data_IF_539549290841
#
_entry.id   IF_539549290841
#
_cell.length_a   1.000
_cell.length_b   1.000
_cell.length_c   1.000
_cell.angle_alpha   90.00
_cell.angle_beta   90.00
_cell.angle_gamma   90.00
#
_symmetry.space_group_name_H-M   'P 1'
#
loop_
_entity.id
_entity.type
_entity.pdbx_description
1 polymer ?
#
# COMPACT_ATOMS: atom_id res chain seq x y z
N UNK A 1 56.81 -16.32 -43.45
CA UNK A 1 55.57 -17.39 -42.38
C UNK A 1 55.19 -15.90 -41.80
N UNK A 2 53.25 -15.89 -41.98
CA UNK A 2 52.59 -14.81 -41.49
C UNK A 2 52.29 -15.22 -39.96
N UNK A 3 52.13 -14.46 -39.17
CA UNK A 3 50.60 -14.24 -37.84
C UNK A 3 51.03 -13.24 -37.28
N UNK A 4 50.15 -12.46 -37.57
CA UNK A 4 49.21 -11.27 -36.96
C UNK A 4 48.25 -11.04 -35.23
N UNK A 5 48.70 -10.72 -34.58
CA UNK A 5 47.93 -10.31 -33.45
C UNK A 5 48.07 -8.55 -32.86
N UNK A 6 47.82 -7.81 -32.69
CA UNK A 6 46.16 -6.97 -32.58
C UNK A 6 45.89 -7.30 -30.85
N UNK A 7 45.66 -6.11 -30.38
CA UNK A 7 45.01 -5.71 -29.64
C UNK A 7 44.75 -5.89 -28.55
N UNK A 8 44.53 -4.90 -27.46
CA UNK A 8 43.76 -5.38 -26.49
C UNK A 8 43.87 -3.95 -25.63
N UNK A 9 42.93 -2.61 -25.70
CA UNK A 9 42.74 -1.36 -24.60
C UNK A 9 41.36 -1.98 -24.06
N UNK A 10 42.06 -2.16 -22.73
CA UNK A 10 40.48 -2.10 -22.00
C UNK A 10 39.95 -0.82 -21.21
N UNK A 11 39.27 -0.45 -21.87
CA UNK A 11 37.86 0.39 -21.10
C UNK A 11 37.29 -0.14 -20.19
N UNK A 12 37.30 0.60 -18.90
CA UNK A 12 36.89 0.37 -18.00
C UNK A 12 35.33 1.29 -17.96
N UNK A 13 34.16 0.62 -17.94
CA UNK A 13 33.41 1.51 -18.04
C UNK A 13 32.14 1.20 -16.82
N UNK A 14 32.37 2.05 -15.78
CA UNK A 14 31.76 1.91 -14.42
C UNK A 14 30.30 2.08 -14.57
N UNK A 15 29.57 1.41 -14.81
CA UNK A 15 27.73 2.10 -14.54
C UNK A 15 27.85 2.48 -13.13
N UNK A 16 27.45 3.56 -13.15
CA UNK A 16 27.06 3.83 -12.02
C UNK A 16 25.04 3.56 -12.31
N UNK A 17 24.48 2.75 -11.79
CA UNK A 17 23.26 2.16 -11.71
C UNK A 17 22.68 3.36 -10.41
N UNK A 18 22.38 4.41 -10.79
CA UNK A 18 21.30 5.39 -9.85
C UNK A 18 20.17 4.52 -9.88
N UNK A 19 19.61 3.69 -8.72
CA UNK A 19 18.28 3.17 -8.39
C UNK A 19 17.25 4.37 -8.26
N UNK A 20 16.96 4.80 -9.27
CA UNK A 20 16.06 5.72 -9.19
C UNK A 20 14.64 4.92 -9.41
N UNK A 21 14.19 5.22 -7.94
CA UNK A 21 12.49 4.42 -7.31
C UNK A 21 11.93 5.90 -8.26
N UNK A 22 11.56 4.52 -9.37
CA UNK A 22 10.67 5.58 -10.10
C UNK A 22 9.64 5.45 -9.33
N UNK A 23 8.90 7.18 -10.07
CA UNK A 23 7.74 7.33 -8.90
C UNK A 23 6.71 6.36 -9.22
N UNK A 24 4.97 6.12 -8.65
CA UNK A 24 4.50 5.27 -8.76
C UNK A 24 3.27 5.72 -7.97
N UNK A 25 1.98 5.83 -9.18
CA UNK A 25 0.65 6.18 -8.30
C UNK A 25 0.57 5.32 -7.06
N UNK A 26 0.69 4.29 -7.24
CA UNK A 26 0.60 2.88 -6.13
C UNK A 26 1.32 3.32 -4.97
N UNK A 27 2.33 4.12 -4.67
CA UNK A 27 2.86 4.51 -3.72
C UNK A 27 2.24 5.85 -2.93
N UNK A 28 0.69 6.00 -2.87
CA UNK A 28 0.03 7.10 -2.20
C UNK A 28 -1.10 5.83 -1.56
N UNK A 29 -1.27 4.56 -2.53
CA UNK A 29 -2.42 3.60 -1.98
C UNK A 29 -2.20 3.28 -0.66
N UNK A 30 -3.17 2.82 0.16
CA UNK A 30 -3.23 2.44 1.37
C UNK A 30 -3.68 3.59 2.16
N UNK A 31 -3.92 3.13 4.13
CA UNK A 31 -4.39 3.91 4.90
C UNK A 31 -3.29 4.74 5.82
N UNK A 32 -3.28 5.91 6.24
CA UNK A 32 -2.54 6.46 6.67
C UNK A 32 -3.02 7.17 7.92
N UNK A 33 -1.75 7.54 8.89
CA UNK A 33 -1.85 8.33 10.36
C UNK A 33 -1.23 9.10 10.53
N UNK A 34 -1.46 10.57 10.67
CA UNK A 34 -0.38 11.59 11.23
C UNK A 34 0.53 10.91 11.76
N UNK A 35 1.87 11.41 11.72
CA UNK A 35 2.73 11.42 12.53
C UNK A 35 2.76 11.71 14.34
N UNK A 36 1.95 12.74 14.27
CA UNK A 36 1.69 14.01 15.66
C UNK A 36 0.51 13.50 16.15
N UNK A 37 0.49 12.68 17.00
CA UNK A 37 -1.12 11.99 17.59
C UNK A 37 -1.21 13.11 18.52
N UNK A 38 -1.04 14.57 18.65
CA UNK A 38 -1.62 15.74 19.28
C UNK A 38 -2.05 16.20 18.37
N UNK A 39 -1.78 16.20 16.56
CA UNK A 39 -2.44 16.78 15.57
C UNK A 39 -3.31 17.50 16.06
N UNK A 40 -3.91 18.92 15.87
CA UNK A 40 -5.44 19.72 16.04
C UNK A 40 -5.80 19.30 14.43
N UNK A 41 -5.58 19.03 13.48
CA UNK A 41 -5.77 19.07 11.86
C UNK A 41 -6.52 17.45 11.72
N UNK A 42 -5.66 17.12 10.64
CA UNK A 42 -5.48 16.06 9.70
C UNK A 42 -5.02 14.56 10.49
N UNK A 43 -6.04 13.76 10.84
CA UNK A 43 -5.32 12.16 11.79
C UNK A 43 -5.28 11.41 10.95
N UNK A 44 -6.24 11.62 9.97
CA UNK A 44 -6.11 9.64 9.32
C UNK A 44 -6.40 10.14 7.84
N UNK A 45 -5.65 9.72 6.92
CA UNK A 45 -6.25 9.53 5.01
C UNK A 45 -6.31 8.10 4.68
N UNK A 46 -6.98 7.37 4.25
CA UNK A 46 -7.30 6.39 3.27
C UNK A 46 -7.27 6.47 1.64
N UNK A 47 -6.33 6.38 1.01
CA UNK A 47 -6.20 6.52 0.09
C UNK A 47 -6.40 6.01 -1.35
N UNK A 48 -7.46 5.15 -1.69
CA UNK A 48 -7.48 4.03 -2.74
C UNK A 48 -7.05 4.70 -4.08
N UNK A 49 -6.33 3.41 -4.99
CA UNK A 49 -5.46 3.65 -6.10
C UNK A 49 -6.18 2.57 -7.07
N UNK A 50 -6.28 3.01 -8.42
CA UNK A 50 -7.11 2.21 -9.22
C UNK A 50 -7.05 2.70 -10.72
N UNK A 51 -5.38 2.53 -11.25
CA UNK A 51 -4.66 3.22 -12.19
C UNK A 51 -4.64 4.91 -12.03
N UNK A 52 -5.27 5.55 -13.18
CA UNK A 52 -5.57 7.34 -12.68
C UNK A 52 -6.56 7.47 -11.87
N UNK A 53 -7.08 6.39 -11.60
CA UNK A 53 -8.33 7.05 -10.03
C UNK A 53 -7.60 6.61 -9.28
N UNK A 54 -7.94 7.82 -8.35
CA UNK A 54 -7.54 8.33 -6.92
C UNK A 54 -8.47 8.80 -6.28
N UNK A 55 -9.22 7.87 -5.19
CA UNK A 55 -10.11 8.64 -4.06
C UNK A 55 -8.93 8.58 -2.74
N UNK A 56 -9.45 9.84 -2.04
CA UNK A 56 -9.12 9.87 -0.55
C UNK A 56 -9.93 10.04 0.30
N UNK A 57 -9.91 9.46 1.50
CA UNK A 57 -10.97 9.79 2.05
C UNK A 57 -9.94 10.49 3.37
N UNK A 58 -10.81 11.74 4.17
CA UNK A 58 -9.83 12.19 5.38
C UNK A 58 -10.38 11.77 6.47
N UNK A 59 -9.98 12.19 7.81
CA UNK A 59 -10.72 12.38 9.22
C UNK A 59 -9.59 13.25 9.79
N UNK A 60 -10.43 14.56 10.50
CA UNK A 60 -10.05 15.59 11.05
C UNK A 60 -10.28 15.08 12.64
N UNK A 61 -9.29 15.81 13.35
CA UNK A 61 -9.43 15.96 14.81
C UNK A 61 -10.96 16.47 15.82
N UNK A 62 -11.34 15.45 16.09
CA UNK A 62 -12.60 16.37 16.89
C UNK A 62 -12.54 15.43 18.23
N UNK A 63 -14.08 15.66 19.32
CA UNK A 63 -13.98 14.91 20.42
C UNK A 63 -15.62 14.63 20.53
N UNK A 64 -15.98 13.11 20.83
CA UNK A 64 -14.77 11.85 21.46
C UNK A 64 -13.88 11.19 19.96
N UNK A 65 -14.43 11.21 18.97
CA UNK A 65 -14.20 10.65 18.36
C UNK A 65 -13.75 11.63 16.38
N UNK A 66 -12.58 11.49 15.82
CA UNK A 66 -12.33 12.08 15.06
C UNK A 66 -14.08 12.44 13.65
N UNK A 67 -13.63 13.61 13.32
CA UNK A 67 -14.72 13.85 12.19
C UNK A 67 -14.41 13.18 11.05
N UNK A 68 -15.22 12.47 10.45
CA UNK A 68 -15.09 11.80 8.93
C UNK A 68 -15.86 13.43 7.83
N UNK A 69 -14.65 13.56 6.98
CA UNK A 69 -14.76 14.36 5.77
C UNK A 69 -15.17 13.55 4.63
N UNK A 70 -15.19 12.33 4.64
CA UNK A 70 -15.73 11.55 3.65
C UNK A 70 -14.77 10.87 2.97
N UNK A 71 -15.22 10.57 1.37
CA UNK A 71 -14.43 10.61 0.42
C UNK A 71 -14.75 11.42 -0.44
N UNK A 72 -13.53 11.51 -1.68
CA UNK A 72 -13.67 12.46 -2.62
C UNK A 72 -12.50 11.84 -3.59
N UNK A 73 -13.03 12.37 -5.09
CA UNK A 73 -12.00 11.46 -6.12
C UNK A 73 -10.63 12.71 -6.14
N UNK A 74 -9.52 12.80 -6.12
CA UNK A 74 -7.83 13.22 -6.07
C UNK A 74 -7.66 13.01 -7.46
N UNK A 75 -7.03 14.37 -7.66
CA UNK A 75 -6.37 14.47 -9.14
C UNK A 75 -4.67 14.33 -9.34
N UNK A 76 -4.07 13.20 -9.82
CA UNK A 76 -2.94 12.89 -9.74
C UNK A 76 -2.50 14.23 -10.40
N UNK A 77 -1.15 14.26 -10.52
CA UNK A 77 -0.31 15.18 -11.03
C UNK A 77 1.14 14.47 -11.53
N UNK A 78 1.46 14.52 -12.65
CA UNK A 78 3.19 13.68 -12.59
C UNK A 78 3.94 15.20 -13.06
N UNK A 79 5.54 14.93 -13.35
CA UNK A 79 6.41 15.70 -13.03
C UNK A 79 6.17 17.16 -14.09
N UNK A 80 5.63 16.44 -15.44
CA UNK A 80 5.73 16.91 -16.98
C UNK A 80 4.62 16.69 -17.32
N UNK A 81 4.12 17.44 -18.36
CA UNK A 81 2.86 17.14 -19.26
C UNK A 81 3.05 16.13 -20.74
N UNK A 82 4.26 15.43 -20.38
CA UNK A 82 4.72 14.69 -21.34
C UNK A 82 4.87 13.55 -20.29
N UNK A 83 5.09 13.44 -19.06
CA UNK A 83 5.33 12.26 -18.52
C UNK A 83 3.88 11.22 -18.13
N UNK A 84 4.02 10.54 -17.83
CA UNK A 84 2.95 9.21 -17.56
C UNK A 84 2.38 9.76 -16.16
N UNK A 85 0.68 9.81 -16.02
CA UNK A 85 0.32 9.83 -15.28
C UNK A 85 0.52 8.45 -14.03
N UNK A 86 0.60 7.75 -14.24
CA UNK A 86 1.11 6.32 -13.63
C UNK A 86 2.38 6.89 -12.84
N UNK A 87 3.33 7.72 -13.06
CA UNK A 87 4.01 8.36 -12.63
C UNK A 87 4.18 9.53 -11.35
N UNK A 88 2.78 10.18 -11.46
CA UNK A 88 2.18 10.82 -10.34
C UNK A 88 3.10 10.83 -8.99
N UNK A 89 3.78 12.03 -9.08
CA UNK A 89 4.56 12.13 -7.66
C UNK A 89 3.54 13.69 -6.68
N UNK A 90 2.45 13.71 -7.05
CA UNK A 90 1.17 14.57 -6.42
C UNK A 90 0.10 14.31 -6.85
N UNK A 91 -0.62 14.40 -5.38
CA UNK A 91 -2.31 14.32 -5.75
C UNK A 91 -2.82 15.57 -4.90
N UNK A 92 -3.72 15.98 -5.64
CA UNK A 92 -4.10 17.01 -5.00
C UNK A 92 -5.95 16.55 -4.97
N UNK A 93 -6.60 16.85 -3.40
CA UNK A 93 -7.84 16.05 -3.13
C UNK A 93 -8.35 17.72 -2.41
N UNK A 94 -9.78 17.56 -3.31
CA UNK A 94 -10.49 18.94 -2.44
C UNK A 94 -11.65 18.92 -1.87
N UNK A 95 -11.62 18.68 -0.75
CA UNK A 95 -12.96 18.46 0.52
C UNK A 95 -13.42 19.76 0.21
N UNK A 96 -14.81 19.77 0.45
CA UNK A 96 -16.37 21.38 1.01
C UNK A 96 -17.01 21.15 1.96
N UNK A 97 -16.62 21.46 2.82
CA UNK A 97 -18.33 21.49 4.37
C UNK A 97 -19.28 22.24 4.60
N UNK A 98 -19.07 23.20 3.02
CA UNK A 98 -20.07 24.15 2.85
C UNK A 98 -19.93 25.68 2.96
N UNK A 99 -18.73 25.43 4.22
CA UNK A 99 -18.52 26.97 4.88
C UNK A 99 -17.19 27.25 4.77
N UNK A 100 -16.36 25.38 4.65
CA UNK A 100 -15.04 25.90 4.19
C UNK A 100 -14.45 24.76 3.04
N UNK A 101 -13.57 25.17 2.46
CA UNK A 101 -13.11 24.35 1.28
C UNK A 101 -11.38 24.01 1.78
N UNK A 102 -11.07 22.89 1.94
CA UNK A 102 -10.16 22.50 2.37
C UNK A 102 -8.99 21.55 1.11
N UNK A 103 -7.66 22.26 0.47
CA UNK A 103 -7.44 21.20 -0.61
C UNK A 103 -6.03 21.13 -0.51
N UNK A 104 -6.11 19.28 -0.24
CA UNK A 104 -5.08 18.76 0.29
C UNK A 104 -3.95 18.50 -0.91
N UNK A 105 -2.84 19.00 -0.58
CA UNK A 105 -1.34 18.66 -1.74
C UNK A 105 -0.85 17.70 -1.31
N UNK A 106 -1.02 16.04 -1.45
CA UNK A 106 -0.26 15.07 -1.18
C UNK A 106 0.69 14.92 -2.01
N UNK A 107 1.99 14.58 -1.42
CA UNK A 107 3.31 13.92 -1.81
C UNK A 107 4.01 12.71 -1.11
N UNK A 108 4.67 12.12 -1.83
CA UNK A 108 4.95 11.10 -1.54
C UNK A 108 6.61 11.65 -0.13
N UNK A 109 7.10 10.64 0.02
CA UNK A 109 8.40 10.33 1.10
C UNK A 109 8.82 9.78 1.59
N UNK A 110 9.42 9.10 0.76
CA UNK A 110 9.73 7.14 0.84
C UNK A 110 8.45 6.61 1.31
N UNK A 111 8.76 5.97 2.46
CA UNK A 111 7.68 5.68 3.04
C UNK A 111 6.39 6.26 3.91
N UNK A 112 6.43 7.93 3.90
CA UNK A 112 5.89 8.51 4.43
C UNK A 112 4.75 9.87 3.13
N UNK A 113 3.71 10.17 3.35
CA UNK A 113 3.39 11.23 2.73
C UNK A 113 3.33 12.54 3.80
N UNK A 114 4.32 13.76 3.15
CA UNK A 114 3.94 14.89 3.21
C UNK A 114 3.05 15.29 2.65
N UNK A 115 1.67 15.88 3.59
CA UNK A 115 0.45 16.80 2.95
C UNK A 115 0.08 17.75 3.88
N UNK A 116 0.06 18.94 2.30
CA UNK A 116 -0.34 19.63 2.66
C UNK A 116 -1.90 20.62 2.97
N UNK A 117 -2.56 21.14 3.53
CA UNK A 117 -3.51 21.40 3.81
C UNK A 117 -3.98 23.21 3.63
N UNK A 118 -4.87 23.85 2.53
CA UNK A 118 -5.02 24.54 2.19
C UNK A 118 -6.60 25.01 2.43
N UNK A 119 -6.78 25.83 3.75
CA UNK A 119 -7.87 26.20 4.38
C UNK A 119 -8.64 27.20 3.73
N UNK A 120 -9.50 27.58 2.89
CA UNK A 120 -10.40 28.59 2.70
C UNK A 120 -11.54 28.95 3.02
N UNK A 121 -12.04 30.00 3.84
CA UNK A 121 -12.84 30.17 4.33
C UNK A 121 -14.19 31.06 3.34
N UNK A 122 -15.47 30.47 3.27
CA UNK A 122 -16.22 31.04 2.26
C UNK A 122 -17.39 31.51 2.58
N UNK A 123 -17.43 31.66 4.56
CA UNK A 123 -18.96 31.53 4.55
C UNK A 123 -18.94 33.07 5.38
N UNK A 124 -18.37 34.45 5.24
CA UNK A 124 -17.60 35.28 5.46
C UNK A 124 -17.45 35.92 6.46
N UNK A 125 -17.28 34.92 7.79
CA UNK A 125 -16.59 34.48 8.83
C UNK A 125 -15.59 35.87 9.21
N UNK A 126 -15.16 36.46 8.28
CA UNK A 126 -14.08 37.21 8.85
C UNK A 126 -12.84 36.42 9.04
N UNK A 127 -12.95 34.94 9.47
CA UNK A 127 -11.95 34.30 9.55
C UNK A 127 -10.76 34.26 8.26
N UNK A 128 -9.51 34.20 8.58
CA UNK A 128 -7.82 33.81 7.59
C UNK A 128 -7.77 32.49 7.21
N UNK A 129 -7.85 32.57 5.70
CA UNK A 129 -7.37 31.71 5.17
C UNK A 129 -5.99 30.76 5.46
N UNK A 130 -6.00 29.61 5.69
CA UNK A 130 -4.63 29.24 6.26
C UNK A 130 -4.03 28.19 5.61
N UNK A 131 -2.75 27.80 6.09
CA UNK A 131 -2.32 26.02 5.92
C UNK A 131 -1.45 25.81 6.57
N UNK A 132 -1.18 24.60 6.99
CA UNK A 132 -0.76 23.86 7.65
C UNK A 132 -0.34 22.59 7.02
N UNK A 133 0.69 21.91 7.81
CA UNK A 133 1.80 21.02 6.87
C UNK A 133 1.72 19.36 7.88
N UNK A 134 1.42 18.32 7.68
CA UNK A 134 1.47 16.92 7.94
C UNK A 134 2.31 16.15 7.23
N UNK A 135 3.30 15.15 8.25
CA UNK A 135 3.61 13.93 7.67
C UNK A 135 2.86 12.84 8.17
N UNK A 136 2.67 11.93 7.16
CA UNK A 136 1.74 10.51 7.37
C UNK A 136 2.67 9.36 7.61
N UNK A 137 2.74 8.54 8.19
CA UNK A 137 3.19 7.25 7.98
C UNK A 137 1.99 6.00 7.66
N UNK A 138 2.13 4.98 7.25
CA UNK A 138 1.41 4.14 6.79
C UNK A 138 0.56 3.63 8.72
N UNK A 139 -0.92 3.73 8.30
CA UNK A 139 -1.43 3.03 9.63
C UNK A 139 -1.31 1.76 9.73
N UNK A 140 -0.73 1.39 11.03
CA UNK A 140 -0.71 -0.13 11.70
C UNK A 140 -1.93 -0.22 12.05
N UNK A 141 -3.20 -1.26 11.25
CA UNK A 141 -3.95 -1.24 11.63
C UNK A 141 -4.29 -2.05 12.82
N UNK A 142 -5.00 -1.60 13.58
CA UNK A 142 -6.22 -1.66 15.26
C UNK A 142 -7.62 -2.89 14.54
N UNK A 143 -7.67 -3.73 14.56
CA UNK A 143 -8.61 -4.90 14.41
C UNK A 143 -8.92 -4.89 16.14
N UNK A 144 -10.19 -4.31 17.18
CA UNK A 144 -10.07 -4.50 18.20
C UNK A 144 -10.96 -5.89 18.94
N UNK A 145 -10.62 -6.11 20.29
CA UNK A 145 -11.09 -6.21 21.16
C UNK A 145 -10.11 -6.17 22.54
N UNK A 146 -9.95 -5.61 23.78
CA UNK A 146 -9.55 -5.86 24.60
C UNK A 146 -8.94 -4.02 25.57
N UNK A 147 -9.60 -3.94 26.22
CA UNK A 147 -9.53 -3.07 27.63
C UNK A 147 -8.92 -2.17 27.45
N UNK A 148 -9.06 -0.62 27.12
CA UNK A 148 -8.14 0.53 27.03
C UNK A 148 -7.73 0.78 28.10
N UNK A 149 -6.09 0.23 27.64
CA UNK A 149 -4.71 1.11 28.73
C UNK A 149 -3.98 1.85 27.63
N UNK A 150 -4.30 3.68 27.98
CA UNK A 150 -3.81 4.09 27.22
C UNK A 150 -2.41 4.17 27.38
N UNK A 151 -1.18 4.05 26.21
CA UNK A 151 0.19 3.73 26.07
C UNK A 151 0.66 2.85 25.23
N UNK A 152 -0.24 1.81 24.35
CA UNK A 152 0.60 1.04 23.58
C UNK A 152 -0.11 1.36 22.17
N UNK A 153 1.06 2.15 21.29
CA UNK A 153 1.12 1.78 20.16
C UNK A 153 0.65 0.48 19.61
N UNK A 154 -0.34 0.39 18.76
CA UNK A 154 -0.84 -1.01 18.17
C UNK A 154 0.34 -1.37 16.98
N UNK A 155 1.19 -2.60 17.42
CA UNK A 155 2.36 -3.53 16.30
C UNK A 155 1.90 -3.34 15.04
N UNK A 156 2.32 -2.88 13.55
CA UNK A 156 1.54 -2.99 12.73
C UNK A 156 1.88 -4.87 12.61
N UNK A 157 0.34 -5.32 11.92
CA UNK A 157 0.02 -6.50 11.75
C UNK A 157 0.92 -6.71 10.54
N UNK A 158 2.17 -7.91 11.45
CA UNK A 158 3.04 -8.28 10.25
C UNK A 158 2.94 -9.86 10.44
N UNK A 159 2.06 -10.16 9.21
CA UNK A 159 1.89 -11.14 8.27
C UNK A 159 2.65 -12.26 7.87
N UNK A 160 4.18 -11.98 7.96
CA UNK A 160 5.45 -12.82 7.92
C UNK A 160 4.85 -14.28 8.90
N UNK A 161 4.62 -15.45 8.77
CA UNK A 161 4.90 -16.54 9.10
C UNK A 161 4.80 -17.38 8.31
N UNK A 162 4.57 -18.69 8.62
CA UNK A 162 3.79 -19.47 8.51
C UNK A 162 2.38 -19.90 8.63
N UNK A 163 1.34 -20.11 7.68
CA UNK A 163 0.02 -20.31 7.74
C UNK A 163 -0.92 -21.48 7.39
N UNK A 164 -1.75 -22.19 7.47
CA UNK A 164 -2.70 -22.97 7.62
C UNK A 164 -3.65 -22.77 6.56
N UNK A 165 -4.31 -22.94 5.59
CA UNK A 165 -5.45 -23.18 5.13
C UNK A 165 -6.32 -24.16 4.83
N UNK A 166 -7.92 -23.93 4.61
CA UNK A 166 -9.07 -24.90 4.68
C UNK A 166 -8.42 -25.91 3.31
N UNK A 167 -7.56 -25.22 2.61
CA UNK A 167 -7.30 -26.77 1.14
C UNK A 167 -6.32 -27.92 1.74
N UNK A 168 -5.94 -27.22 3.22
CA UNK A 168 -5.16 -28.30 3.79
C UNK A 168 -3.36 -28.14 3.39
N UNK A 169 -3.39 -26.79 2.67
CA UNK A 169 -2.18 -26.24 2.12
C UNK A 169 -1.30 -25.30 3.57
N UNK A 170 -0.12 -25.68 3.63
CA UNK A 170 0.46 -25.13 4.35
C UNK A 170 1.26 -23.50 3.46
N UNK A 171 1.35 -22.29 4.20
CA UNK A 171 1.74 -21.50 3.49
C UNK A 171 2.79 -20.24 3.96
N UNK A 172 4.03 -20.15 3.44
CA UNK A 172 5.25 -19.17 3.95
C UNK A 172 5.16 -18.16 3.18
N UNK A 173 4.36 -17.55 4.49
CA UNK A 173 4.04 -15.88 3.67
C UNK A 173 5.87 -15.00 4.41
N UNK A 174 5.83 -13.96 3.82
CA UNK A 174 6.74 -13.26 4.06
C UNK A 174 6.01 -11.45 3.64
N UNK A 175 5.90 -10.72 4.39
CA UNK A 175 6.10 -9.54 4.49
C UNK A 175 6.76 -8.03 4.34
N UNK A 176 7.22 -7.53 3.15
CA UNK A 176 8.39 -6.45 3.07
C UNK A 176 7.71 -4.82 2.67
N UNK A 177 7.16 -4.40 3.83
CA UNK A 177 6.12 -3.30 3.67
C UNK A 177 4.93 -3.56 3.49
N UNK A 178 4.64 -2.93 1.93
CA UNK A 178 3.18 -3.65 1.63
C UNK A 178 3.34 -4.72 0.52
N UNK A 179 4.39 -5.18 0.17
CA UNK A 179 4.55 -5.91 -0.33
C UNK A 179 4.43 -7.33 0.36
N UNK A 180 3.80 -8.87 -0.41
CA UNK A 180 3.44 -10.17 -0.11
C UNK A 180 4.11 -10.63 -0.59
N UNK A 181 4.89 -11.82 -0.27
CA UNK A 181 5.27 -12.98 -1.05
C UNK A 181 5.06 -13.94 -0.38
N UNK A 182 4.36 -15.38 -1.21
CA UNK A 182 3.89 -16.23 -0.60
C UNK A 182 5.13 -17.87 -1.04
N UNK A 183 5.44 -19.19 -1.01
CA UNK A 183 5.14 -19.84 -1.50
C UNK A 183 4.24 -21.12 -0.41
N UNK A 184 3.37 -21.77 -1.05
CA UNK A 184 2.46 -23.00 -0.65
C UNK A 184 2.43 -24.23 -1.17
N UNK A 185 2.49 -24.77 -0.18
CA UNK A 185 2.38 -26.40 -0.49
C UNK A 185 1.35 -26.96 0.14
N UNK A 186 0.93 -28.92 -0.38
CA UNK A 186 -0.25 -29.58 0.25
C UNK A 186 0.72 -30.42 1.06
N UNK A 187 2.32 -30.55 1.00
CA UNK A 187 2.80 -31.71 0.69
C UNK A 187 4.58 -31.37 0.81
N UNK A 188 5.16 -31.07 2.31
CA UNK A 188 6.67 -31.25 2.42
C UNK A 188 7.94 -31.78 1.57
N UNK A 189 6.90 -33.25 1.31
CA UNK A 189 8.00 -34.01 0.68
C UNK A 189 8.10 -33.97 -1.08
N UNK A 190 6.31 -34.71 -0.79
CA UNK A 190 5.55 -34.66 -2.36
C UNK A 190 3.93 -34.09 -2.53
N UNK A 191 4.31 -32.82 -2.78
CA UNK A 191 3.39 -31.96 -3.56
C UNK A 191 2.81 -32.87 -4.08
N UNK A 192 1.27 -32.74 -3.86
CA UNK A 192 0.35 -32.73 -5.58
C UNK A 192 0.45 -31.25 -6.02
N UNK A 193 -0.04 -30.06 -5.35
CA UNK A 193 0.77 -28.74 -5.85
C UNK A 193 1.45 -27.92 -5.20
N UNK A 194 2.55 -27.02 -5.85
CA UNK A 194 2.94 -26.04 -5.15
C UNK A 194 2.42 -25.11 -5.65
N UNK A 195 2.75 -23.72 -4.81
CA UNK A 195 2.67 -22.16 -5.63
C UNK A 195 3.63 -21.21 -5.17
N UNK A 196 3.34 -19.94 -5.46
CA UNK A 196 4.11 -18.80 -5.34
C UNK A 196 3.42 -17.78 -5.49
N UNK A 197 3.46 -16.75 -4.34
CA UNK A 197 2.43 -15.98 -5.37
C UNK A 197 3.30 -14.31 -5.15
N UNK A 198 2.52 -13.30 -5.45
CA UNK A 198 3.46 -11.80 -5.11
C UNK A 198 1.69 -10.79 -5.39
N UNK A 199 1.66 -10.29 -4.07
CA UNK A 199 0.74 -9.40 -4.20
C UNK A 199 1.24 -7.89 -3.70
N UNK A 200 0.26 -7.19 -3.51
CA UNK A 200 0.27 -6.03 -2.50
C UNK A 200 -0.71 -5.54 -1.43
N UNK A 201 -0.49 -5.14 -0.83
CA UNK A 201 -1.40 -4.63 0.74
C UNK A 201 -1.87 -3.08 0.22
N UNK A 202 -3.21 -3.39 0.52
CA UNK A 202 -4.29 -1.71 0.32
C UNK A 202 -4.80 -1.98 1.02
N UNK A 203 -5.05 -1.17 2.05
CA UNK A 203 -5.93 -1.37 3.23
C UNK A 203 -5.71 -2.47 4.26
N UNK A 204 -7.18 -2.69 4.23
CA UNK A 204 -7.28 -4.91 4.62
C UNK A 204 -7.14 -5.69 3.43
N UNK A 205 -7.10 -5.17 2.66
CA UNK A 205 -7.11 -6.44 0.85
C UNK A 205 -5.16 -6.60 0.70
N UNK A 206 -5.51 -7.73 -0.18
CA UNK A 206 -4.38 -8.09 -0.54
C UNK A 206 -4.38 -8.77 -2.30
N UNK A 207 -4.04 -7.49 -3.07
CA UNK A 207 -4.16 -7.91 -4.70
C UNK A 207 -2.86 -8.57 -4.72
N UNK A 208 -3.60 -10.00 -5.77
CA UNK A 208 -2.32 -10.50 -5.81
C UNK A 208 -2.42 -12.02 -6.93
N UNK A 209 -0.99 -12.01 -7.43
CA UNK A 209 -0.96 -12.92 -8.35
C UNK A 209 -0.40 -14.18 -7.88
N UNK A 210 -0.69 -15.49 -8.63
CA UNK A 210 -0.43 -16.59 -8.29
C UNK A 210 0.03 -17.73 -9.18
N UNK A 211 0.93 -18.71 -9.40
CA UNK A 211 1.18 -19.71 -10.03
C UNK A 211 1.92 -20.69 -9.27
N UNK A 212 1.63 -21.61 -9.72
CA UNK A 212 1.82 -23.21 -9.41
C UNK A 212 3.59 -23.70 -10.16
N UNK A 213 4.21 -23.81 -9.16
CA UNK A 213 5.41 -24.21 -9.64
C UNK A 213 5.88 -25.47 -9.58
N UNK A 214 6.71 -25.98 -10.32
CA UNK A 214 6.84 -27.44 -10.60
C UNK A 214 7.64 -28.52 -9.45
N UNK A 215 7.48 -28.39 -8.00
CA UNK A 215 7.52 -29.29 -6.90
C UNK A 215 6.34 -29.38 -7.33
N UNK A 216 5.08 -29.64 -7.59
CA UNK A 216 4.13 -30.78 -7.80
C UNK A 216 3.82 -31.01 -9.06
N UNK A 217 2.84 -31.89 -9.15
CA UNK A 217 2.48 -32.16 -10.70
C UNK A 217 1.08 -30.82 -11.62
N UNK A 218 0.75 -30.28 -10.90
CA UNK A 218 -0.14 -29.14 -10.71
C UNK A 218 0.60 -27.93 -11.43
N UNK A 219 0.15 -26.73 -12.45
CA UNK A 219 0.54 -25.86 -13.25
C UNK A 219 -0.63 -24.82 -13.71
N UNK A 220 -1.30 -24.85 -12.66
CA UNK A 220 -2.38 -23.64 -12.49
C UNK A 220 -1.50 -22.19 -12.09
N UNK A 221 -2.48 -20.97 -12.74
CA UNK A 221 -2.06 -19.77 -12.52
C UNK A 221 -3.43 -18.63 -12.76
N UNK A 222 -3.13 -17.54 -11.53
CA UNK A 222 -4.85 -16.59 -11.40
C UNK A 222 -4.27 -15.21 -10.96
N UNK A 223 -5.50 -14.93 -10.33
CA UNK A 223 -5.25 -13.98 -8.79
C UNK A 223 -5.99 -14.57 -8.16
N UNK A 224 -5.65 -13.91 -7.01
CA UNK A 224 -6.42 -13.79 -5.72
C UNK A 224 -6.43 -12.48 -4.90
N UNK A 225 -7.62 -12.39 -4.72
CA UNK A 225 -7.70 -11.00 -3.73
C UNK A 225 -8.10 -11.79 -2.43
N UNK A 226 -7.22 -11.21 -1.30
CA UNK A 226 -7.25 -11.61 -0.19
C UNK A 226 -7.86 -9.75 0.97
N UNK A 227 -8.73 -10.71 2.05
CA UNK A 227 -9.09 -9.55 3.09
C UNK A 227 -8.61 -9.89 4.29
N UNK A 228 -7.26 -9.22 4.76
CA UNK A 228 -6.63 -9.09 6.13
C UNK A 228 -7.94 -8.86 7.40
N UNK A 229 -8.37 -10.14 7.69
CA UNK A 229 -9.40 -10.21 8.98
C UNK A 229 -8.58 -9.53 10.08
N UNK A 230 -7.46 -10.54 10.50
CA UNK A 230 -6.82 -10.04 11.69
C UNK A 230 -5.44 -10.43 11.34
N UNK A 231 -4.46 -9.87 11.96
CA UNK A 231 -3.05 -10.68 12.23
C UNK A 231 -2.89 -12.13 11.46
N UNK A 232 -4.08 -13.05 12.61
CA UNK A 232 -3.93 -14.56 12.34
C UNK A 232 -5.34 -14.83 11.76
N UNK A 233 -5.39 -14.31 10.36
CA UNK A 233 -6.59 -14.28 9.82
C UNK A 233 -6.89 -14.05 8.35
N UNK A 234 -6.79 -14.49 7.34
CA UNK A 234 -6.92 -13.77 5.86
C UNK A 234 -8.28 -14.83 5.44
N UNK A 235 -9.00 -14.03 4.47
CA UNK A 235 -9.96 -14.90 3.86
C UNK A 235 -10.02 -14.09 2.23
N UNK A 236 -10.44 -15.09 1.42
CA UNK A 236 -10.10 -14.78 -0.12
C UNK A 236 -11.66 -14.22 -0.49
N UNK A 237 -11.57 -13.06 -0.98
CA UNK A 237 -12.92 -12.52 -1.63
C UNK A 237 -13.09 -13.08 -3.00
N UNK A 238 -12.02 -13.25 -3.72
CA UNK A 238 -12.00 -12.96 -5.19
C UNK A 238 -10.63 -14.25 -5.41
N UNK A 239 -11.37 -15.29 -6.17
CA UNK A 239 -10.09 -16.32 -7.08
C UNK A 239 -9.97 -16.52 -8.17
N UNK A 240 -9.06 -16.92 -9.14
CA UNK A 240 -9.02 -17.23 -10.40
C UNK A 240 -8.18 -18.41 -10.55
N UNK A 241 -8.08 -19.49 -11.75
CA UNK A 241 -7.34 -19.91 -12.12
C UNK A 241 -7.72 -21.66 -11.33
N UNK A 242 -8.74 -21.57 -10.32
CA UNK A 242 -8.81 -22.53 -9.65
C UNK A 242 -8.39 -22.64 -8.62
N UNK A 243 -7.89 -21.69 -7.87
CA UNK A 243 -7.32 -21.81 -6.43
C UNK A 243 -8.19 -22.11 -5.55
N UNK A 244 -7.53 -23.33 -4.62
CA UNK A 244 -8.60 -24.22 -3.79
C UNK A 244 -8.78 -23.07 -2.06
N UNK A 245 -7.81 -22.73 -1.62
CA UNK A 245 -8.26 -22.27 -0.67
C UNK A 245 -8.55 -20.94 -0.40
N UNK A 246 -9.13 -20.78 0.48
CA UNK A 246 -10.19 -19.15 1.02
C UNK A 246 -10.20 -18.36 2.07
N UNK A 247 -9.88 -19.78 3.48
CA UNK A 247 -9.35 -19.26 4.82
C UNK A 247 -7.90 -19.87 5.31
N UNK A 248 -7.24 -18.14 5.98
CA UNK A 248 -5.93 -18.84 5.97
C UNK A 248 -5.75 -18.20 7.50
N UNK A 249 -5.35 -18.94 8.37
CA UNK A 249 -4.94 -19.42 9.84
C UNK A 249 -3.85 -19.29 10.61
N UNK A 250 -3.09 -18.84 11.60
CA UNK A 250 -1.86 -19.37 12.13
C UNK A 250 -2.02 -18.89 13.77
#
# INVERSE_FOLDING_TARGET
>A
MRLMYSSLTAVLLVLLIACSGMASIDQFGGSWTNVDPNTGGITRLDIAVEGALVKVHAWGKCHPTDCDWGTVQAQPFAASASSDIASADTLIAVFDSGFSETTLVIKPAGNRLNVNSYDRFKDNSGRSNYMAGYAFQKASYAGGVGDATPGSTPAPMDLTGVWNCDDGGKYYVRQLGSAIWWYGENDAKNPSWSNVLRGTIGGNMINAEWSDVPKGSVMSNGKLVLQIVSNNRLMATSKTGGFGGSVWTR
#
